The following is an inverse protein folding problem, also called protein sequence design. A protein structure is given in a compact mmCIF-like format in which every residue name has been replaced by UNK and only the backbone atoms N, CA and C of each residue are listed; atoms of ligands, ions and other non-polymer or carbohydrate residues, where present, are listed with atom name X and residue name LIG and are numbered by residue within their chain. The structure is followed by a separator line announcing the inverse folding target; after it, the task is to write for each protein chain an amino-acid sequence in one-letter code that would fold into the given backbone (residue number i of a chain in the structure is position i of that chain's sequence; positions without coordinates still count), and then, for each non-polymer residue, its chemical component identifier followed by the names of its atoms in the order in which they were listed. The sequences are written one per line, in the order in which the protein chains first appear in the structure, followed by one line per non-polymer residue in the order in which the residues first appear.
data_IF_813310410224
#
_entry.id   IF_813310410224
#
_cell.length_a   1.000
_cell.length_b   1.000
_cell.length_c   1.000
_cell.angle_alpha   90.00
_cell.angle_beta   90.00
_cell.angle_gamma   90.00
#
_symmetry.space_group_name_H-M   'P 1'
#
loop_
_entity.id
_entity.type
_entity.pdbx_description
1 polymer ?
#
# COMPACT_ATOMS: atom_id res chain seq x y z
N UNK A 1 24.85 56.66 61.16
CA UNK A 1 24.30 57.08 59.70
C UNK A 1 24.52 55.52 58.84
N UNK A 2 23.33 54.82 59.03
CA UNK A 2 23.89 53.08 58.66
C UNK A 2 23.87 52.92 57.15
N UNK A 3 24.76 52.41 55.88
CA UNK A 3 24.59 52.46 54.44
C UNK A 3 24.10 50.95 54.12
N UNK A 4 22.72 50.85 53.84
CA UNK A 4 22.42 49.31 53.41
C UNK A 4 23.01 48.91 52.20
N UNK A 5 23.67 47.87 51.57
CA UNK A 5 23.82 47.70 50.65
C UNK A 5 23.26 46.25 49.98
N UNK A 6 21.96 46.76 49.01
CA UNK A 6 21.13 45.95 48.61
C UNK A 6 21.66 45.13 47.61
N UNK A 7 22.09 44.08 47.75
CA UNK A 7 22.44 43.07 46.50
C UNK A 7 21.30 42.43 45.70
N UNK A 8 21.28 42.42 44.34
CA UNK A 8 20.41 42.11 43.70
C UNK A 8 20.82 40.96 42.96
N UNK A 9 20.07 39.97 43.18
CA UNK A 9 19.79 38.55 42.94
C UNK A 9 19.52 38.34 41.44
N UNK A 10 19.91 38.29 40.56
CA UNK A 10 19.52 38.17 38.61
C UNK A 10 19.13 36.15 39.09
N UNK A 11 17.51 36.19 38.93
CA UNK A 11 17.50 34.64 38.78
C UNK A 11 16.87 34.87 37.10
N UNK A 12 18.04 33.62 37.33
CA UNK A 12 18.40 32.65 35.87
C UNK A 12 16.54 31.61 35.48
N UNK A 13 16.13 32.56 34.58
CA UNK A 13 14.33 31.66 34.10
C UNK A 13 15.11 30.49 32.66
N UNK A 14 15.04 29.49 33.24
CA UNK A 14 15.50 28.30 32.06
C UNK A 14 13.73 28.34 31.49
N UNK A 15 14.12 28.46 30.16
CA UNK A 15 12.78 28.29 29.34
C UNK A 15 12.85 26.75 29.33
N UNK A 16 11.85 25.96 29.54
CA UNK A 16 11.27 24.53 29.23
C UNK A 16 11.20 24.62 27.88
N UNK A 17 11.73 23.64 26.98
CA UNK A 17 12.11 23.05 25.99
C UNK A 17 10.70 22.15 26.16
N UNK A 18 9.51 22.95 24.54
CA UNK A 18 8.16 22.15 24.76
C UNK A 18 8.97 21.12 23.69
N UNK A 19 9.14 19.89 24.01
CA UNK A 19 8.92 18.67 22.54
C UNK A 19 7.59 19.46 22.02
N UNK A 20 7.43 19.68 21.15
CA UNK A 20 6.43 19.52 19.73
C UNK A 20 6.43 17.96 19.49
N UNK A 21 5.48 17.77 19.81
CA UNK A 21 4.90 16.16 19.17
C UNK A 21 4.91 16.63 18.00
N UNK A 22 5.87 15.97 17.03
CA UNK A 22 5.64 16.38 15.63
C UNK A 22 4.44 15.62 15.13
N UNK A 23 3.53 16.58 14.21
CA UNK A 23 2.22 15.89 13.31
C UNK A 23 2.89 14.37 12.91
N UNK A 24 2.13 13.50 13.10
CA UNK A 24 2.13 12.03 12.75
C UNK A 24 1.48 12.36 11.41
N UNK A 25 2.12 11.70 10.05
CA UNK A 25 1.98 12.17 8.68
C UNK A 25 0.11 11.87 9.04
N UNK A 26 -1.15 13.08 8.93
CA UNK A 26 -2.09 12.29 8.52
C UNK A 26 -2.11 12.19 6.69
N UNK A 27 -2.42 10.84 6.42
CA UNK A 27 -2.18 10.47 5.10
C UNK A 27 -2.95 11.56 4.14
N UNK A 28 -2.56 12.26 3.11
CA UNK A 28 -3.19 13.21 2.34
C UNK A 28 -4.74 12.72 1.90
N UNK A 29 -5.09 13.20 3.03
CA UNK A 29 -6.81 13.10 2.72
C UNK A 29 -7.79 13.56 2.01
N UNK A 30 -7.02 15.13 2.10
CA UNK A 30 -7.09 15.96 0.55
C UNK A 30 -6.71 15.07 -0.62
N UNK A 31 -5.91 14.91 -1.12
CA UNK A 31 -4.70 14.18 -2.30
C UNK A 31 -6.36 12.87 -2.62
N UNK A 32 -6.79 11.92 -1.52
CA UNK A 32 -7.30 11.04 -1.39
C UNK A 32 -8.84 10.94 -2.14
N UNK A 33 -9.53 12.28 -1.15
CA UNK A 33 -10.66 12.33 -1.47
C UNK A 33 -10.77 13.31 -2.88
N UNK A 34 -9.73 14.07 -3.65
CA UNK A 34 -9.91 14.62 -4.24
C UNK A 34 -9.19 13.51 -6.00
N UNK A 35 -8.98 12.65 -5.53
CA UNK A 35 -8.26 11.60 -6.96
C UNK A 35 -8.93 10.81 -6.92
N UNK A 36 -9.12 9.74 -5.80
CA UNK A 36 -9.74 8.14 -6.02
C UNK A 36 -11.23 8.77 -6.03
N UNK A 37 -11.97 7.70 -6.75
CA UNK A 37 -13.25 7.74 -6.92
C UNK A 37 -14.34 7.34 -5.72
N UNK A 38 -15.44 8.20 -4.95
CA UNK A 38 -16.17 7.39 -3.76
C UNK A 38 -15.84 5.49 -4.02
N UNK A 39 -16.50 5.21 -5.16
CA UNK A 39 -16.95 3.73 -4.98
C UNK A 39 -15.36 3.35 -4.58
N UNK A 40 -14.18 3.54 -4.86
CA UNK A 40 -13.00 2.92 -4.48
C UNK A 40 -12.53 3.52 -2.85
N UNK A 41 -12.73 4.66 -2.49
CA UNK A 41 -12.63 4.75 -1.41
C UNK A 41 -13.88 4.12 0.04
N UNK A 42 -15.12 3.66 -0.94
CA UNK A 42 -15.78 2.62 0.23
C UNK A 42 -14.87 1.03 0.18
N UNK A 43 -14.45 0.51 -1.13
CA UNK A 43 -13.24 -0.35 -0.84
C UNK A 43 -11.98 -0.17 0.00
N UNK A 44 -11.34 1.07 -0.01
CA UNK A 44 -10.77 1.14 0.77
C UNK A 44 -10.91 0.89 2.27
N UNK A 45 -12.27 1.60 2.94
CA UNK A 45 -13.03 1.71 3.91
C UNK A 45 -13.13 -0.45 4.64
N UNK A 46 -13.39 -0.89 3.63
CA UNK A 46 -14.17 -2.23 3.84
C UNK A 46 -13.10 -3.47 3.57
N UNK A 47 -11.89 -3.35 3.67
CA UNK A 47 -10.44 -3.39 3.35
C UNK A 47 -10.27 -4.79 4.14
N UNK A 48 -10.67 -4.39 5.29
CA UNK A 48 -10.35 -5.48 6.23
C UNK A 48 -11.45 -6.94 6.30
N UNK A 49 -12.64 -6.54 5.65
CA UNK A 49 -14.29 -7.36 6.17
C UNK A 49 -13.40 -7.65 4.39
N UNK A 50 -13.24 -7.47 3.43
CA UNK A 50 -12.86 -7.80 2.44
C UNK A 50 -11.57 -9.15 2.42
N UNK A 51 -10.45 -8.92 3.35
CA UNK A 51 -9.14 -10.01 3.77
C UNK A 51 -9.74 -10.89 4.31
N UNK A 52 -10.37 -10.72 5.10
CA UNK A 52 -11.35 -11.71 6.34
C UNK A 52 -12.20 -12.66 5.38
N UNK A 53 -13.07 -11.89 4.34
CA UNK A 53 -13.77 -12.64 3.43
C UNK A 53 -12.99 -13.51 2.70
N UNK A 54 -12.09 -13.08 1.99
CA UNK A 54 -11.34 -13.45 0.92
C UNK A 54 -10.74 -15.07 0.93
N UNK A 55 -10.11 -14.82 2.54
CA UNK A 55 -9.20 -15.35 3.21
C UNK A 55 -10.03 -16.90 3.64
N UNK A 56 -11.14 -16.64 4.41
CA UNK A 56 -12.00 -17.42 5.01
C UNK A 56 -12.36 -18.38 3.52
N UNK A 57 -12.64 -17.79 2.08
CA UNK A 57 -13.07 -18.87 1.24
C UNK A 57 -12.00 -19.52 0.31
N UNK A 58 -10.82 -18.78 0.54
CA UNK A 58 -9.47 -19.80 0.05
C UNK A 58 -9.05 -20.81 1.44
N UNK A 59 -9.23 -20.24 2.35
CA UNK A 59 -8.59 -21.13 3.26
C UNK A 59 -9.61 -22.64 3.17
N UNK A 60 -11.10 -22.93 3.19
CA UNK A 60 -12.12 -23.59 2.92
C UNK A 60 -12.25 -24.49 1.82
N UNK A 61 -11.81 -23.96 0.47
CA UNK A 61 -11.80 -24.34 -0.87
C UNK A 61 -10.08 -24.80 -1.43
N UNK A 62 -9.27 -24.19 -1.22
CA UNK A 62 -8.01 -23.78 -1.72
C UNK A 62 -7.89 -25.40 -1.73
N UNK A 63 -6.88 -25.93 -2.51
CA UNK A 63 -5.35 -26.48 -2.76
C UNK A 63 -4.51 -26.45 -1.36
N UNK A 64 -4.08 -27.73 -0.56
CA UNK A 64 -3.28 -27.79 0.41
C UNK A 64 -1.80 -27.00 -0.46
N UNK A 65 -1.10 -27.16 -1.25
CA UNK A 65 0.01 -26.83 -1.69
C UNK A 65 -0.14 -25.07 -2.04
N UNK A 66 -1.29 -24.46 -2.60
CA UNK A 66 -1.76 -23.42 -2.52
C UNK A 66 -1.94 -23.14 -1.29
N UNK A 67 -2.51 -23.12 -0.24
CA UNK A 67 -2.86 -22.95 0.85
C UNK A 67 -1.08 -22.27 1.22
N UNK A 68 -0.52 -23.78 1.20
CA UNK A 68 0.95 -23.46 1.51
C UNK A 68 2.11 -21.83 0.91
N UNK A 69 1.47 -21.86 0.08
CA UNK A 69 2.25 -20.91 -0.94
C UNK A 69 1.67 -19.38 -0.75
N UNK A 70 -0.20 -19.64 -0.44
CA UNK A 70 -0.84 -17.88 0.86
C UNK A 70 0.22 -17.37 1.45
N UNK A 71 0.23 -19.12 2.55
CA UNK A 71 1.05 -18.67 3.98
C UNK A 71 2.38 -17.82 4.05
N UNK A 72 3.09 -18.17 2.67
CA UNK A 72 4.32 -17.42 2.67
C UNK A 72 4.04 -16.00 2.08
N UNK A 73 3.27 -15.88 1.10
CA UNK A 73 3.02 -15.02 0.70
C UNK A 73 2.17 -13.95 1.73
N UNK A 74 1.59 -14.27 2.97
CA UNK A 74 1.18 -13.57 4.18
C UNK A 74 1.99 -13.04 5.29
N UNK A 75 3.15 -14.23 5.23
CA UNK A 75 4.11 -14.18 6.29
C UNK A 75 4.95 -13.06 5.87
N UNK A 76 5.52 -12.40 7.03
CA UNK A 76 6.06 -11.16 7.40
C UNK A 76 5.02 -10.19 8.00
N UNK A 77 6.00 -9.08 8.49
CA UNK A 77 5.31 -7.89 9.73
C UNK A 77 6.06 -6.09 8.67
N UNK A 78 4.67 -5.68 8.31
CA UNK A 78 4.97 -4.52 7.33
C UNK A 78 6.42 -3.61 8.18
N UNK A 79 7.22 -2.94 7.47
CA UNK A 79 8.20 -2.49 7.82
C UNK A 79 8.29 -0.97 7.26
N UNK A 80 8.38 0.15 7.85
CA UNK A 80 8.41 1.80 7.63
C UNK A 80 8.89 1.54 5.88
N UNK A 81 8.17 2.39 5.20
CA UNK A 81 8.25 2.72 3.56
C UNK A 81 9.67 3.83 3.39
N UNK A 82 9.84 4.27 4.72
CA UNK A 82 10.83 5.52 4.65
C UNK A 82 12.14 4.72 4.49
N UNK A 83 11.91 3.43 5.60
CA UNK A 83 13.54 2.82 5.39
C UNK A 83 14.58 2.11 3.98
N UNK A 84 15.00 2.91 3.46
CA UNK A 84 15.71 2.63 2.17
C UNK A 84 15.09 2.34 0.97
N UNK A 85 15.75 2.19 0.23
CA UNK A 85 15.09 2.24 -1.26
C UNK A 85 13.79 1.46 -2.13
N UNK A 86 13.12 1.41 -1.91
CA UNK A 86 11.88 0.41 -2.74
C UNK A 86 11.82 0.49 -4.13
N UNK A 87 12.14 1.34 -4.89
CA UNK A 87 12.40 1.57 -6.49
C UNK A 87 12.88 -0.01 -6.72
N UNK A 88 13.06 -0.36 -8.12
CA UNK A 88 13.43 -1.20 -8.95
C UNK A 88 12.28 -2.19 -9.34
N UNK A 89 13.09 -3.02 -10.21
CA UNK A 89 12.48 -4.68 -10.82
C UNK A 89 11.91 -5.39 -9.78
N UNK A 90 10.97 -5.70 -10.05
CA UNK A 90 10.63 -6.72 -9.12
C UNK A 90 9.86 -7.97 -10.07
N UNK A 91 9.82 -8.92 -9.72
CA UNK A 91 9.17 -10.53 -10.08
C UNK A 91 7.82 -9.82 -9.29
N UNK A 92 6.58 -10.19 -10.20
CA UNK A 92 5.15 -9.96 -9.43
C UNK A 92 4.50 -11.35 -9.59
N UNK A 93 3.05 -11.44 -8.93
CA UNK A 93 2.56 -12.28 -9.15
C UNK A 93 0.96 -12.07 -8.88
N UNK A 94 -0.22 -12.50 -8.88
CA UNK A 94 -1.28 -12.12 -8.56
C UNK A 94 -1.67 -13.26 -7.92
N UNK A 95 -2.18 -13.21 -6.66
CA UNK A 95 -3.29 -14.25 -5.74
C UNK A 95 -4.33 -13.49 -5.36
N UNK A 96 -5.61 -14.62 -6.16
CA UNK A 96 -6.85 -14.88 -6.11
C UNK A 96 -7.35 -14.94 -5.17
N UNK A 97 -8.03 -14.28 -4.02
CA UNK A 97 -9.13 -15.17 -2.92
C UNK A 97 -10.25 -14.58 -2.93
N UNK A 98 -11.35 -15.63 -2.46
CA UNK A 98 -12.46 -15.84 -2.73
C UNK A 98 -12.97 -16.15 -4.35
N UNK A 99 -14.32 -16.45 -4.51
CA UNK A 99 -14.58 -16.20 -6.21
C UNK A 99 -14.97 -17.76 -6.39
N UNK A 100 -15.14 -17.96 -7.99
CA UNK A 100 -14.23 -19.47 -8.35
C UNK A 100 -13.87 -19.27 -9.48
N UNK A 101 -12.48 -19.72 -9.42
CA UNK A 101 -12.50 -20.73 -7.68
C UNK A 101 -11.50 -19.53 -6.68
N UNK A 102 -11.76 -20.64 -5.11
CA UNK A 102 -11.74 -19.68 -3.86
C UNK A 102 -10.84 -19.39 -4.01
N UNK A 103 -9.54 -20.23 -4.49
CA UNK A 103 -7.73 -19.51 -4.23
C UNK A 103 -7.32 -20.10 -6.25
N UNK A 104 -6.56 -18.58 -6.17
CA UNK A 104 -5.80 -19.09 -7.63
C UNK A 104 -4.45 -18.77 -7.36
N UNK A 105 -3.03 -18.90 -8.05
CA UNK A 105 -1.94 -18.39 -7.55
C UNK A 105 -1.85 -18.44 -8.85
N UNK A 106 -1.28 -17.49 -9.49
CA UNK A 106 -0.52 -17.25 -10.53
C UNK A 106 0.86 -17.49 -10.99
N UNK A 107 1.00 -17.33 -12.30
CA UNK A 107 2.51 -17.30 -12.28
C UNK A 107 3.43 -16.08 -12.45
N UNK A 108 4.59 -16.19 -12.34
CA UNK A 108 5.41 -14.84 -12.28
C UNK A 108 5.74 -13.97 -13.31
N UNK A 109 5.66 -12.46 -13.23
CA UNK A 109 5.52 -11.70 -14.44
C UNK A 109 6.72 -10.28 -14.19
N UNK A 110 6.76 -9.57 -14.57
CA UNK A 110 7.85 -8.52 -14.50
C UNK A 110 7.00 -6.92 -13.98
N UNK A 111 7.41 -6.66 -12.91
CA UNK A 111 7.16 -5.47 -12.54
C UNK A 111 7.94 -4.82 -12.47
N UNK A 112 7.92 -3.31 -12.51
CA UNK A 112 8.63 -2.05 -12.50
C UNK A 112 8.11 -0.60 -10.99
N UNK A 113 8.72 -0.82 -9.58
CA UNK A 113 8.21 0.29 -9.15
C UNK A 113 9.52 1.31 -9.50
N UNK A 114 8.83 2.47 -9.90
CA UNK A 114 9.79 3.84 -10.12
C UNK A 114 8.86 5.01 -9.69
N UNK A 115 9.08 6.05 -9.93
CA UNK A 115 9.50 7.37 -9.68
C UNK A 115 9.08 8.21 -10.72
N UNK A 116 8.05 9.12 -10.38
CA UNK A 116 7.97 10.35 -11.56
C UNK A 116 7.44 11.47 -10.56
N UNK A 117 7.05 12.49 -10.94
CA UNK A 117 6.17 13.57 -10.88
C UNK A 117 4.86 13.70 -9.86
N UNK A 118 4.32 12.78 -9.81
CA UNK A 118 3.31 12.05 -9.07
C UNK A 118 3.71 10.91 -7.66
N UNK A 119 5.15 11.00 -7.40
CA UNK A 119 5.66 9.91 -6.40
C UNK A 119 6.02 8.77 -7.15
N UNK A 120 5.97 7.15 -6.46
CA UNK A 120 5.88 6.06 -6.66
C UNK A 120 5.07 5.89 -8.16
N UNK A 121 5.32 4.88 -8.53
CA UNK A 121 4.38 4.58 -9.88
C UNK A 121 5.17 3.18 -9.71
N UNK A 122 3.92 2.31 -9.77
CA UNK A 122 4.07 0.64 -10.20
C UNK A 122 3.47 0.49 -11.61
N UNK A 123 3.92 -0.31 -12.43
CA UNK A 123 3.86 -1.11 -13.41
C UNK A 123 4.22 -2.41 -13.40
N UNK A 124 2.87 -3.21 -13.72
CA UNK A 124 3.03 -4.63 -14.21
C UNK A 124 3.42 -4.86 -15.98
N UNK A 125 4.47 -4.94 -16.37
CA UNK A 125 4.99 -4.68 -17.78
C UNK A 125 5.37 -5.90 -18.76
N UNK A 126 4.49 -6.99 -18.10
CA UNK A 126 4.30 -8.50 -18.80
C UNK A 126 3.63 -9.15 -18.16
N UNK A 127 2.71 -9.92 -19.16
CA UNK A 127 1.13 -10.68 -19.20
C UNK A 127 0.59 -10.23 -19.73
N UNK A 128 -0.92 -10.85 -19.83
CA UNK A 128 -1.95 -10.46 -20.96
C UNK A 128 -2.93 -9.23 -19.96
N UNK A 129 -2.88 -9.46 -18.47
CA UNK A 129 -3.54 -8.49 -17.88
C UNK A 129 -2.45 -7.38 -16.71
N UNK A 130 -2.06 -6.49 -17.54
CA UNK A 130 -1.30 -5.28 -16.70
C UNK A 130 -1.76 -4.16 -16.02
N UNK A 131 -1.49 -3.64 -15.17
CA UNK A 131 -2.41 -2.59 -14.53
C UNK A 131 -0.58 -1.66 -14.49
N UNK A 132 -1.12 -0.52 -13.89
CA UNK A 132 -0.26 0.75 -13.58
C UNK A 132 -0.96 1.67 -13.14
N UNK A 133 -0.19 1.76 -11.69
CA UNK A 133 -1.14 3.07 -10.72
C UNK A 133 -0.16 3.65 -9.93
N UNK A 134 -0.24 5.25 -9.14
CA UNK A 134 0.35 5.63 -8.18
C UNK A 134 0.16 5.41 -7.14
N UNK A 135 0.92 6.15 -6.01
CA UNK A 135 0.79 5.82 -4.46
C UNK A 135 0.50 7.09 -3.61
N UNK A 136 -0.11 7.19 -2.73
CA UNK A 136 -0.43 8.07 -1.54
C UNK A 136 0.05 7.81 -0.82
N UNK A 137 0.60 8.31 0.30
CA UNK A 137 0.94 7.63 1.75
C UNK A 137 0.12 7.99 2.80
N UNK A 138 0.08 6.77 3.55
CA UNK A 138 -1.20 6.61 4.10
C UNK A 138 -0.55 6.34 5.79
N UNK A 139 0.17 5.29 6.15
CA UNK A 139 0.84 5.70 6.81
C UNK A 139 2.38 5.38 6.92
N UNK A 140 2.88 5.14 8.78
CA UNK A 140 4.53 4.73 8.12
C UNK A 140 4.72 3.73 7.40
N UNK A 141 3.88 2.33 7.14
CA UNK A 141 4.45 1.31 6.98
C UNK A 141 3.62 1.26 5.76
N UNK A 142 2.37 1.76 5.19
CA UNK A 142 1.50 1.66 4.44
C UNK A 142 1.12 2.67 3.26
N UNK A 143 1.22 2.26 1.56
CA UNK A 143 0.61 3.34 1.31
C UNK A 143 -0.77 3.26 -0.22
N UNK A 144 -1.03 3.94 -0.22
CA UNK A 144 -2.33 3.46 -0.77
C UNK A 144 -2.18 3.62 -2.10
N UNK A 145 -2.87 2.22 -3.04
CA UNK A 145 -2.30 2.31 -4.33
C UNK A 145 -3.50 2.69 -5.19
N UNK A 146 -3.46 3.45 -6.26
CA UNK A 146 -4.45 3.82 -7.29
C UNK A 146 -4.34 3.77 -8.65
N UNK A 147 -5.08 3.28 -9.30
CA UNK A 147 -4.43 3.24 -10.52
C UNK A 147 -5.64 2.27 -11.65
N UNK A 148 -5.34 1.72 -12.83
CA UNK A 148 -6.10 1.01 -13.37
C UNK A 148 -5.41 -0.42 -14.12
N UNK A 149 -5.78 -1.28 -14.48
CA UNK A 149 -5.99 -2.49 -15.02
C UNK A 149 -6.45 -2.13 -16.90
N UNK A 150 -5.12 -2.87 -18.08
CA UNK A 150 -5.40 -2.75 -18.64
C UNK A 150 -4.74 -3.83 -19.72
N UNK A 151 -4.98 -4.19 -20.79
CA UNK A 151 -4.62 -5.81 -21.30
C UNK A 151 -3.24 -5.32 -22.55
N UNK A 152 -2.04 -6.48 -22.86
CA UNK A 152 -1.59 -6.09 -23.42
C UNK A 152 -1.38 -5.72 -24.74
N UNK A 153 -0.77 -4.92 -25.31
CA UNK A 153 -0.81 -4.18 -26.84
C UNK A 153 -1.56 -3.10 -26.77
N UNK A 154 -2.64 -2.45 -25.36
CA UNK A 154 -3.45 -1.53 -25.16
C UNK A 154 -1.97 -0.20 -24.42
N UNK A 155 -2.01 1.04 -24.74
CA UNK A 155 -1.56 1.84 -24.28
C UNK A 155 -2.17 1.84 -21.99
N UNK A 156 -0.90 1.70 -21.30
CA UNK A 156 -1.26 1.95 -19.78
C UNK A 156 -2.54 3.08 -20.08
N UNK A 157 -3.63 2.55 -18.99
CA UNK A 157 -5.28 3.21 -19.31
C UNK A 157 -4.87 4.30 -17.78
N UNK A 158 -5.04 5.29 -18.09
CA UNK A 158 -5.26 6.67 -16.97
C UNK A 158 -6.07 5.87 -15.42
N UNK A 159 -5.86 6.25 -14.40
CA UNK A 159 -7.27 6.04 -13.33
C UNK A 159 -8.30 6.70 -13.56
N UNK A 160 -9.57 6.20 -13.68
CA UNK A 160 -10.63 6.66 -13.68
C UNK A 160 -11.40 7.27 -15.48
N UNK A 161 -10.26 6.65 -16.42
CA UNK A 161 -10.41 6.51 -17.62
C UNK A 161 -11.81 5.35 -17.80
N UNK A 162 -11.56 4.69 -16.98
CA UNK A 162 -12.81 3.34 -17.34
C UNK A 162 -12.58 3.00 -15.62
N UNK A 163 -14.19 3.23 -14.97
CA UNK A 163 -14.40 2.86 -13.76
C UNK A 163 -14.26 1.23 -13.79
N UNK A 164 -14.79 0.55 -14.11
CA UNK A 164 -14.53 -0.82 -14.22
C UNK A 164 -13.28 -1.40 -14.30
N UNK A 165 -12.58 -0.52 -14.78
CA UNK A 165 -10.62 -0.97 -14.72
C UNK A 165 -9.81 -0.38 -13.67
N UNK A 166 -10.90 0.47 -13.14
CA UNK A 166 -10.01 0.79 -11.47
C UNK A 166 -9.66 -0.11 -10.65
N UNK A 167 -8.30 0.23 -10.24
CA UNK A 167 -7.88 -0.55 -8.52
C UNK A 167 -7.26 0.26 -7.80
N UNK A 168 -7.81 0.01 -6.25
CA UNK A 168 -7.41 0.48 -5.68
C UNK A 168 -6.61 -0.64 -4.39
N UNK A 169 -5.76 -0.32 -3.74
CA UNK A 169 -6.01 -0.95 -2.41
C UNK A 169 -4.26 -0.68 -1.73
N UNK A 170 -3.99 -1.28 -0.66
CA UNK A 170 -2.79 -0.59 0.05
C UNK A 170 -1.21 -1.57 -0.49
N UNK A 171 -0.46 -0.74 -0.47
CA UNK A 171 1.16 -1.85 -0.49
C UNK A 171 2.06 -1.52 0.87
N UNK A 172 2.22 -2.76 1.57
CA UNK A 172 3.42 -3.00 2.72
C UNK A 172 4.47 -3.27 1.95
N UNK A 173 6.10 -3.00 2.35
CA UNK A 173 6.86 -3.22 2.65
C UNK A 173 7.40 -4.59 4.02
N UNK A 174 7.65 -5.47 3.47
CA UNK A 174 7.81 -7.22 4.15
C UNK A 174 9.52 -7.12 4.47
N UNK A 175 10.24 -6.75 3.69
CA UNK A 175 11.57 -6.86 3.84
C UNK A 175 12.38 -6.01 2.54
N UNK A 176 13.80 -5.93 2.80
CA UNK A 176 14.53 -5.51 1.81
C UNK A 176 14.50 -5.78 0.27
N UNK A 177 13.40 -7.12 0.24
CA UNK A 177 13.78 -7.88 -1.10
C UNK A 177 11.63 -7.70 -1.75
N UNK A 178 10.66 -8.06 -0.47
CA UNK A 178 9.32 -7.90 -0.40
C UNK A 178 8.59 -6.76 -0.51
N UNK A 179 7.68 -6.83 -1.13
CA UNK A 179 6.33 -6.06 -1.04
C UNK A 179 5.13 -7.05 -1.08
N UNK A 180 4.59 -6.30 -0.66
CA UNK A 180 2.70 -6.71 -1.36
C UNK A 180 1.79 -6.04 -1.15
N UNK A 181 0.79 -5.87 -2.22
CA UNK A 181 0.14 -4.75 -2.94
C UNK A 181 -1.23 -5.88 -2.75
N UNK A 182 -2.20 -5.12 -1.58
CA UNK A 182 -3.56 -5.88 -1.25
C UNK A 182 -4.74 -4.82 -1.82
N UNK A 183 -5.49 -5.25 -2.45
CA UNK A 183 -6.63 -4.55 -3.31
C UNK A 183 -7.80 -5.40 -3.24
N UNK A 184 -8.66 -4.52 -2.09
CA UNK A 184 -9.91 -4.52 -1.45
C UNK A 184 -11.32 -5.11 -2.71
N UNK A 185 -12.35 -6.07 -2.44
CA UNK A 185 -12.96 -6.30 -3.81
C UNK A 185 -12.93 -5.19 -5.49
N UNK A 186 -11.86 -6.12 -5.87
CA UNK A 186 -11.41 -6.39 -7.06
C UNK A 186 -12.73 -6.01 -7.90
N UNK A 187 -13.16 -5.79 -9.07
CA UNK A 187 -14.16 -5.56 -10.03
C UNK A 187 -14.74 -6.81 -10.65
N UNK A 188 -13.13 -7.85 -10.21
CA UNK A 188 -13.56 -9.02 -11.06
C UNK A 188 -13.02 -10.39 -10.08
N UNK A 189 -13.54 -11.20 -10.40
CA UNK A 189 -13.27 -12.63 -10.14
C UNK A 189 -13.19 -13.05 -8.52
N UNK A 190 -12.75 -12.33 -7.72
CA UNK A 190 -12.36 -12.62 -6.22
C UNK A 190 -12.75 -11.03 -5.42
N UNK A 191 -12.63 -11.90 -4.14
CA UNK A 191 -13.08 -10.31 -2.91
C UNK A 191 -11.90 -9.91 -2.70
N UNK A 192 -10.40 -10.32 -3.18
CA UNK A 192 -9.30 -10.00 -2.38
C UNK A 192 -8.23 -10.11 -3.40
N UNK A 193 -7.46 -9.51 -3.99
CA UNK A 193 -6.72 -9.35 -4.66
C UNK A 193 -5.01 -9.50 -3.64
N UNK A 194 -3.79 -9.99 -4.28
CA UNK A 194 -2.64 -9.65 -3.15
C UNK A 194 -1.67 -9.89 -4.56
N UNK A 195 -1.22 -8.78 -4.83
CA UNK A 195 0.45 -9.01 -6.06
C UNK A 195 1.18 -8.81 -4.82
N UNK A 196 1.81 -9.89 -5.23
CA UNK A 196 3.49 -10.38 -4.49
C UNK A 196 4.58 -9.86 -5.27
N UNK A 197 5.48 -8.64 -4.60
CA UNK A 197 6.45 -8.41 -5.66
C UNK A 197 7.91 -8.88 -4.75
N UNK A 198 8.41 -9.38 -5.82
CA UNK A 198 9.96 -10.34 -5.54
C UNK A 198 10.77 -9.10 -5.80
N UNK A 199 11.99 -8.76 -5.39
CA UNK A 199 13.29 -8.27 -5.78
C UNK A 199 14.34 -9.64 -6.24
N UNK A 200 14.12 -9.64 -7.93
CA UNK A 200 15.38 -10.96 -8.82
C UNK A 200 16.59 -11.00 -7.89
#
# INVERSE_FOLDING_TARGET
MKRIVVALVLGLTVPGLVVGAAPSARADSSYLEDNVSKADRDRLERFEAARTAGLAEARAGGAPADLSVLDQVLAGKPQSLREGDIRGKYRCRTIKLGGQPPLTIYGWFDCVLGEDDLGYRLDKTTGSQRFSGHFIDDTDTSMIFWGANYVQGEKPRRYGADADQNSVGRLVKLGPKRLRLELPWPKFESKFDIIELVKP
#
